data_IF_031356600275
#
_entry.id   IF_031356600275
#
_cell.length_a   1.000
_cell.length_b   1.000
_cell.length_c   1.000
_cell.angle_alpha   90.00
_cell.angle_beta   90.00
_cell.angle_gamma   90.00
#
_symmetry.space_group_name_H-M   'P 1'
#
loop_
_entity.id
_entity.type
_entity.pdbx_description
1 polymer ?
#
# COMPACT_ATOMS: atom_id res chain seq x y z
N UNK A 1 -23.32 -11.99 -10.90
CA UNK A 1 -22.54 -13.06 -11.95
C UNK A 1 -23.92 -14.35 -12.09
N UNK A 2 -23.85 -14.72 -13.45
CA UNK A 2 -25.12 -16.02 -13.95
C UNK A 2 -24.61 -16.90 -13.17
N UNK A 3 -25.33 -17.42 -12.16
CA UNK A 3 -24.83 -18.84 -11.71
C UNK A 3 -24.81 -19.63 -12.30
N UNK A 4 -23.40 -20.72 -12.65
CA UNK A 4 -23.59 -21.55 -13.61
C UNK A 4 -24.23 -22.72 -13.27
N UNK A 5 -25.27 -23.12 -14.51
CA UNK A 5 -26.26 -24.52 -13.58
C UNK A 5 -25.25 -25.66 -12.78
N UNK A 6 -26.77 -25.54 -11.89
CA UNK A 6 -25.96 -26.78 -10.85
C UNK A 6 -25.96 -28.50 -11.47
N UNK A 7 -25.08 -29.11 -11.12
CA UNK A 7 -25.22 -30.34 -11.78
C UNK A 7 -26.21 -30.94 -10.73
N UNK A 8 -26.80 -31.92 -11.79
CA UNK A 8 -28.24 -33.03 -11.35
C UNK A 8 -27.65 -33.52 -9.82
N UNK A 9 -26.46 -33.97 -10.63
CA UNK A 9 -25.60 -35.07 -8.45
C UNK A 9 -25.66 -34.00 -7.50
N UNK A 10 -25.33 -32.71 -8.12
CA UNK A 10 -25.56 -31.71 -6.26
C UNK A 10 -26.82 -31.10 -5.96
N UNK A 11 -27.74 -31.99 -6.75
CA UNK A 11 -29.23 -31.22 -6.14
C UNK A 11 -29.82 -32.00 -4.71
N UNK A 12 -29.36 -33.14 -4.73
CA UNK A 12 -29.41 -33.76 -3.55
C UNK A 12 -29.00 -33.43 -2.10
N UNK A 13 -27.63 -33.00 -2.26
CA UNK A 13 -26.74 -32.54 -1.26
C UNK A 13 -27.40 -30.84 -1.00
N UNK A 14 -27.51 -30.11 -2.22
CA UNK A 14 -28.09 -28.70 -1.66
C UNK A 14 -29.28 -28.78 -0.94
N UNK A 15 -30.31 -29.72 -1.03
CA UNK A 15 -31.82 -29.77 -0.44
C UNK A 15 -31.42 -30.21 0.59
N UNK A 16 -30.15 -30.98 1.26
CA UNK A 16 -30.22 -31.32 2.33
C UNK A 16 -29.42 -30.19 3.23
N UNK A 17 -28.71 -29.54 2.50
CA UNK A 17 -27.65 -28.45 2.72
C UNK A 17 -28.79 -27.32 3.34
N UNK A 18 -29.73 -26.82 2.35
CA UNK A 18 -30.82 -26.17 3.04
C UNK A 18 -31.31 -26.29 3.47
N UNK A 19 -31.87 -27.25 3.87
CA UNK A 19 -32.96 -27.69 4.86
C UNK A 19 -31.90 -27.49 6.82
N UNK A 20 -30.87 -28.12 6.07
CA UNK A 20 -30.17 -28.23 7.98
C UNK A 20 -29.33 -26.44 7.81
N UNK A 21 -29.38 -25.51 6.45
CA UNK A 21 -29.07 -24.27 7.11
C UNK A 21 -30.68 -23.54 7.90
N UNK A 22 -31.74 -24.07 7.40
CA UNK A 22 -32.91 -23.42 7.86
C UNK A 22 -32.78 -24.43 9.54
N UNK A 23 -32.62 -25.14 9.54
CA UNK A 23 -32.97 -25.68 10.93
C UNK A 23 -31.88 -24.94 11.82
N UNK A 24 -30.60 -24.95 11.40
CA UNK A 24 -30.17 -24.18 12.53
C UNK A 24 -29.88 -22.41 12.68
N UNK A 25 -30.64 -22.31 11.72
CA UNK A 25 -31.03 -20.67 11.89
C UNK A 25 -32.28 -20.46 11.75
N UNK A 26 -33.07 -20.90 12.86
CA UNK A 26 -34.86 -21.19 12.68
C UNK A 26 -34.83 -20.22 13.50
N UNK A 27 -34.12 -20.40 14.90
CA UNK A 27 -34.06 -19.32 16.18
C UNK A 27 -33.78 -17.97 15.75
N UNK A 28 -32.68 -17.64 14.79
CA UNK A 28 -32.01 -16.29 14.75
C UNK A 28 -33.58 -16.00 13.65
N UNK A 29 -34.14 -16.62 12.53
CA UNK A 29 -34.62 -16.14 11.84
C UNK A 29 -36.41 -15.86 12.80
N UNK A 30 -36.79 -16.71 13.44
CA UNK A 30 -38.08 -16.46 14.76
C UNK A 30 -37.49 -15.04 15.28
N UNK A 31 -35.91 -14.86 15.89
CA UNK A 31 -35.89 -13.59 16.47
C UNK A 31 -36.08 -12.31 15.73
N UNK A 32 -35.49 -12.07 14.31
CA UNK A 32 -35.55 -11.57 13.64
C UNK A 32 -36.96 -10.73 12.91
N UNK A 33 -37.87 -11.94 12.77
CA UNK A 33 -38.88 -11.72 12.56
C UNK A 33 -39.73 -11.19 13.82
N UNK A 34 -39.84 -11.84 14.95
CA UNK A 34 -40.29 -10.89 16.55
C UNK A 34 -39.64 -9.44 16.26
N UNK A 35 -38.50 -9.10 16.11
CA UNK A 35 -38.16 -7.66 16.35
C UNK A 35 -38.91 -6.84 15.40
N UNK A 36 -39.23 -7.44 13.81
CA UNK A 36 -39.40 -6.63 13.21
C UNK A 36 -41.02 -6.41 13.46
N UNK A 37 -41.51 -7.68 13.77
CA UNK A 37 -43.11 -7.21 14.21
C UNK A 37 -43.21 -6.26 15.69
N UNK A 38 -42.52 -6.16 16.05
CA UNK A 38 -42.95 -5.01 17.15
C UNK A 38 -42.32 -3.38 16.86
N UNK A 39 -41.58 -3.61 15.62
CA UNK A 39 -40.78 -2.55 15.77
C UNK A 39 -41.70 -1.37 14.45
N UNK A 40 -41.97 -0.08 15.39
CA UNK A 40 -42.58 0.61 14.78
C UNK A 40 -42.06 1.13 13.45
N UNK A 41 -42.96 1.30 12.41
CA UNK A 41 -42.33 1.75 10.94
C UNK A 41 -41.46 3.08 10.47
N UNK A 42 -41.95 4.02 11.84
CA UNK A 42 -40.77 4.89 12.09
C UNK A 42 -39.36 4.84 12.72
N UNK A 43 -39.24 3.75 13.53
CA UNK A 43 -38.13 3.20 13.85
C UNK A 43 -37.36 2.16 13.32
N UNK A 44 -37.77 1.74 12.00
CA UNK A 44 -37.46 0.35 11.27
C UNK A 44 -35.57 1.00 10.76
N UNK A 45 -35.46 2.11 10.01
CA UNK A 45 -34.13 2.18 9.44
C UNK A 45 -33.40 3.11 11.27
N UNK A 46 -32.06 2.99 11.12
CA UNK A 46 -31.30 3.60 12.59
C UNK A 46 -31.10 2.17 13.15
N UNK A 47 -30.99 2.59 14.22
CA UNK A 47 -30.85 1.16 15.08
C UNK A 47 -30.83 0.04 15.03
N UNK A 48 -31.68 -0.65 14.41
CA UNK A 48 -32.67 -1.99 14.08
C UNK A 48 -31.91 -1.97 12.76
N UNK A 49 -31.67 -1.83 11.58
CA UNK A 49 -30.39 -2.11 10.72
C UNK A 49 -29.22 -2.93 11.13
N UNK A 50 -28.45 -2.37 12.37
CA UNK A 50 -27.62 -2.76 13.15
C UNK A 50 -28.02 -4.39 13.75
N UNK A 51 -29.00 -4.41 14.12
CA UNK A 51 -29.32 -5.73 15.10
C UNK A 51 -29.64 -6.90 13.96
N UNK A 52 -30.90 -6.35 12.70
CA UNK A 52 -30.92 -6.83 11.20
C UNK A 52 -29.62 -7.53 10.94
N UNK A 53 -28.62 -6.74 10.72
CA UNK A 53 -27.19 -7.22 10.12
C UNK A 53 -26.70 -8.35 11.26
N UNK A 54 -26.51 -7.68 12.32
CA UNK A 54 -25.98 -8.94 13.31
C UNK A 54 -26.83 -10.44 13.39
N UNK A 55 -27.70 -10.60 13.13
CA UNK A 55 -28.83 -11.72 13.28
C UNK A 55 -28.31 -12.54 11.94
N UNK A 56 -28.45 -11.35 10.28
CA UNK A 56 -28.05 -12.12 9.47
C UNK A 56 -26.32 -12.86 9.20
N UNK A 57 -25.62 -11.97 10.04
CA UNK A 57 -24.58 -12.73 10.63
C UNK A 57 -24.78 -14.27 10.99
N UNK A 58 -25.10 -14.17 11.95
CA UNK A 58 -25.59 -15.49 12.85
C UNK A 58 -25.94 -16.55 12.18
N UNK A 59 -26.99 -15.99 10.71
CA UNK A 59 -27.72 -17.27 10.19
C UNK A 59 -26.27 -17.91 9.36
N UNK A 60 -25.61 -16.67 8.62
CA UNK A 60 -24.76 -16.68 7.80
C UNK A 60 -23.54 -17.80 7.93
N UNK A 61 -22.98 -17.20 9.50
CA UNK A 61 -22.03 -18.08 10.16
C UNK A 61 -22.63 -19.60 10.72
N UNK A 62 -23.94 -19.79 11.17
CA UNK A 62 -24.19 -21.21 10.85
C UNK A 62 -24.81 -22.18 10.10
N UNK A 63 -25.02 -21.19 8.54
CA UNK A 63 -24.91 -22.03 6.80
C UNK A 63 -23.44 -22.26 6.62
N UNK A 64 -22.11 -21.68 7.03
CA UNK A 64 -21.13 -22.08 7.08
C UNK A 64 -20.35 -23.56 8.25
N UNK A 65 -20.93 -23.32 9.24
CA UNK A 65 -21.32 -24.61 10.40
C UNK A 65 -21.55 -25.40 9.68
N UNK A 66 -22.63 -25.74 9.41
CA UNK A 66 -23.60 -26.92 8.61
C UNK A 66 -22.67 -27.24 6.95
N UNK A 67 -22.12 -26.26 6.27
CA UNK A 67 -21.36 -26.93 5.40
C UNK A 67 -20.56 -27.58 5.40
N UNK A 68 -19.67 -27.03 6.75
CA UNK A 68 -18.41 -28.08 7.15
C UNK A 68 -18.18 -29.06 8.14
N UNK A 69 -19.88 -29.47 8.61
CA UNK A 69 -20.03 -30.59 9.42
C UNK A 69 -19.96 -31.63 8.97
N UNK A 70 -20.33 -32.24 7.31
CA UNK A 70 -20.54 -33.28 6.97
C UNK A 70 -19.03 -33.44 6.21
N UNK A 71 -18.34 -32.73 6.02
CA UNK A 71 -16.86 -32.39 5.25
C UNK A 71 -15.74 -33.20 6.29
N UNK A 72 -14.73 -33.77 5.54
CA UNK A 72 -13.54 -34.18 5.97
C UNK A 72 -12.60 -33.19 6.74
N UNK A 73 -12.52 -31.79 6.45
CA UNK A 73 -11.44 -30.99 7.07
C UNK A 73 -10.33 -31.21 7.27
N UNK A 74 -9.65 -31.81 6.30
CA UNK A 74 -8.33 -32.28 6.45
C UNK A 74 -7.98 -33.89 6.62
N UNK A 75 -8.64 -34.33 7.07
CA UNK A 75 -8.88 -35.97 6.84
C UNK A 75 -8.52 -36.35 5.66
N UNK A 76 -7.12 -36.83 5.42
CA UNK A 76 -6.36 -37.70 4.27
C UNK A 76 -6.13 -38.56 4.56
N UNK A 77 -6.65 -39.90 4.92
CA UNK A 77 -6.57 -41.16 5.42
C UNK A 77 -5.81 -41.27 6.91
N UNK A 78 -5.34 -42.56 7.00
CA UNK A 78 -4.26 -42.74 8.25
C UNK A 78 -3.26 -41.62 8.56
N UNK A 79 -2.70 -41.51 7.52
CA UNK A 79 -1.55 -41.00 7.36
C UNK A 79 -1.47 -39.83 6.59
N UNK A 80 -0.75 -38.88 6.91
CA UNK A 80 -0.06 -37.86 5.85
C UNK A 80 1.25 -37.06 6.58
N UNK A 81 1.93 -36.99 4.51
CA UNK A 81 3.59 -36.22 5.23
C UNK A 81 3.39 -34.90 6.35
N UNK A 82 4.15 -34.95 7.14
CA UNK A 82 5.08 -34.03 8.13
C UNK A 82 5.57 -32.73 7.12
N UNK A 83 4.95 -31.49 6.76
CA UNK A 83 5.64 -30.75 6.59
C UNK A 83 7.06 -29.86 6.97
N UNK A 84 7.01 -30.47 8.19
CA UNK A 84 8.46 -30.31 9.43
C UNK A 84 9.68 -31.21 9.29
N UNK A 85 9.64 -31.96 8.53
CA UNK A 85 10.79 -33.40 8.89
C UNK A 85 10.39 -34.29 7.74
N UNK A 86 9.40 -34.16 6.79
CA UNK A 86 9.00 -35.58 5.73
C UNK A 86 9.19 -36.44 6.16
N UNK A 87 8.61 -36.83 7.60
CA UNK A 87 8.13 -38.31 7.83
C UNK A 87 6.78 -38.68 7.66
N UNK A 88 6.32 -39.23 8.65
CA UNK A 88 4.64 -39.81 8.61
C UNK A 88 4.33 -38.96 9.66
N UNK A 89 3.16 -38.89 9.40
CA UNK A 89 2.07 -38.23 10.53
C UNK A 89 0.97 -39.06 10.95
N UNK A 90 0.52 -39.60 11.65
CA UNK A 90 -0.83 -40.73 12.03
C UNK A 90 -1.38 -39.72 12.42
N UNK A 91 -2.57 -40.12 11.69
CA UNK A 91 -4.67 -39.31 12.10
C UNK A 91 -4.55 -39.80 13.69
N UNK A 92 -4.75 -38.78 14.69
CA UNK A 92 -4.84 -38.92 16.47
C UNK A 92 -6.55 -39.01 16.13
N UNK A 93 -7.01 -37.63 15.75
CA UNK A 93 -8.72 -37.64 16.13
C UNK A 93 -9.03 -36.20 15.57
N UNK A 94 -10.99 -36.25 15.28
CA UNK A 94 -10.97 -35.05 14.98
C UNK A 94 -10.99 -34.01 16.31
N UNK A 95 -10.61 -32.56 15.97
CA UNK A 95 -11.02 -31.36 17.07
C UNK A 95 -11.65 -30.77 16.79
N UNK A 96 -12.45 -30.35 17.87
CA UNK A 96 -13.55 -29.06 17.68
C UNK A 96 -11.97 -27.73 17.50
N UNK A 97 -12.62 -26.92 16.86
CA UNK A 97 -11.96 -25.30 15.77
C UNK A 97 -13.02 -24.33 16.24
N UNK A 98 -12.58 -23.34 15.94
CA UNK A 98 -13.55 -22.12 16.22
C UNK A 98 -12.07 -21.06 14.75
N UNK A 99 -12.98 -20.78 14.02
CA UNK A 99 -12.35 -19.51 13.16
C UNK A 99 -13.15 -18.69 12.88
N UNK A 100 -11.83 -17.22 12.62
CA UNK A 100 -12.85 -16.12 12.77
C UNK A 100 -13.10 -15.69 10.83
N UNK A 101 -14.36 -15.37 10.85
CA UNK A 101 -14.86 -15.30 9.61
C UNK A 101 -15.73 -13.47 9.65
N UNK A 102 -15.85 -13.15 8.00
CA UNK A 102 -16.78 -11.95 7.75
C UNK A 102 -17.38 -11.43 8.62
N UNK A 103 -18.32 -12.78 9.42
CA UNK A 103 -19.48 -12.93 9.38
C UNK A 103 -19.71 -13.55 10.92
N UNK A 104 -18.94 -13.23 11.61
CA UNK A 104 -18.67 -13.43 13.44
C UNK A 104 -17.56 -14.79 13.16
N UNK A 105 -17.45 -15.79 14.26
CA UNK A 105 -17.21 -17.38 14.77
C UNK A 105 -17.65 -18.14 14.39
N UNK A 106 -16.88 -18.72 13.43
CA UNK A 106 -17.71 -20.48 12.65
C UNK A 106 -16.86 -21.61 13.66
N UNK A 107 -17.75 -22.52 14.15
CA UNK A 107 -16.99 -24.05 14.67
C UNK A 107 -17.39 -24.79 14.07
N UNK A 108 -16.38 -25.48 13.91
CA UNK A 108 -16.04 -26.75 12.99
C UNK A 108 -15.48 -28.12 13.62
N UNK A 109 -15.35 -29.31 13.15
CA UNK A 109 -14.16 -30.28 13.65
C UNK A 109 -13.63 -30.77 12.76
N UNK A 110 -11.71 -30.55 12.86
CA UNK A 110 -10.94 -30.58 11.70
C UNK A 110 -9.73 -31.84 12.21
N UNK A 111 -9.44 -32.62 11.12
CA UNK A 111 -8.65 -33.48 11.25
C UNK A 111 -7.07 -33.32 11.88
N UNK A 112 -7.07 -33.79 13.18
CA UNK A 112 -5.77 -33.73 14.10
C UNK A 112 -4.67 -35.25 13.51
N UNK A 113 -3.19 -34.49 13.38
CA UNK A 113 -2.35 -35.51 13.08
C UNK A 113 -1.36 -35.09 13.86
N UNK A 114 -0.47 -36.46 14.10
CA UNK A 114 0.47 -36.03 15.10
C UNK A 114 1.89 -36.62 14.52
N UNK A 115 3.37 -35.79 14.07
CA UNK A 115 4.48 -36.22 14.02
C UNK A 115 5.02 -36.75 15.11
N UNK A 116 5.30 -38.62 15.48
CA UNK A 116 5.91 -38.80 16.37
C UNK A 116 7.30 -38.51 15.95
N UNK A 117 7.59 -38.77 15.19
CA UNK A 117 9.29 -37.67 14.89
C UNK A 117 9.91 -36.49 15.25
N UNK A 118 9.27 -35.90 15.37
CA UNK A 118 9.21 -34.36 15.31
C UNK A 118 8.19 -33.81 16.30
N UNK A 119 7.69 -34.53 16.72
CA UNK A 119 6.61 -34.42 18.04
C UNK A 119 5.21 -33.41 17.58
N UNK A 120 5.70 -33.06 16.31
CA UNK A 120 4.75 -31.62 15.87
C UNK A 120 3.14 -32.00 15.51
N UNK A 121 2.15 -31.19 16.04
CA UNK A 121 0.90 -31.67 15.86
C UNK A 121 0.50 -31.19 14.43
N UNK A 122 -0.42 -31.03 13.68
CA UNK A 122 -0.97 -30.90 12.41
C UNK A 122 -2.45 -31.24 12.04
N UNK A 123 -2.56 -29.74 11.11
CA UNK A 123 -3.79 -29.55 10.80
C UNK A 123 -4.06 -29.20 9.21
N UNK A 124 -4.51 -30.16 8.27
CA UNK A 124 -3.71 -30.18 7.27
C UNK A 124 -5.13 -28.68 6.88
N UNK A 125 -6.57 -28.70 7.36
CA UNK A 125 -7.65 -27.85 6.67
C UNK A 125 -6.95 -26.78 6.79
N UNK A 126 -6.18 -26.18 7.83
CA UNK A 126 -6.01 -24.77 8.48
C UNK A 126 -4.88 -24.62 6.86
N UNK A 127 -4.28 -25.00 6.81
CA UNK A 127 -3.45 -24.58 5.31
C UNK A 127 -4.10 -24.81 3.73
N UNK A 128 -5.27 -25.83 4.05
CA UNK A 128 -6.02 -26.05 2.52
C UNK A 128 -6.94 -24.90 2.80
N UNK A 129 -7.42 -24.12 4.03
CA UNK A 129 -8.40 -23.50 4.32
C UNK A 129 -7.58 -21.57 4.07
N UNK A 130 -6.64 -22.06 4.09
CA UNK A 130 -5.55 -20.40 3.84
C UNK A 130 -5.89 -20.12 5.11
N UNK A 131 -6.13 -19.98 6.29
CA UNK A 131 -5.81 -19.99 7.89
C UNK A 131 -5.25 -19.11 8.25
N UNK A 132 -4.78 -17.92 8.99
CA UNK A 132 -3.85 -17.51 9.78
C UNK A 132 -3.55 -18.01 10.92
N UNK A 133 -2.44 -17.58 11.97
CA UNK A 133 -1.94 -17.95 12.89
C UNK A 133 -2.67 -17.43 13.71
N UNK A 134 -3.90 -16.91 14.03
CA UNK A 134 -4.92 -16.54 14.50
C UNK A 134 -6.43 -17.02 14.26
N UNK A 135 -6.13 -17.90 13.47
CA UNK A 135 -7.92 -18.52 12.83
C UNK A 135 -8.54 -17.59 12.16
N UNK A 136 -7.92 -16.53 11.90
CA UNK A 136 -8.69 -15.55 10.81
C UNK A 136 -8.67 -16.24 9.22
N UNK A 137 -10.23 -16.31 8.78
CA UNK A 137 -10.34 -16.40 7.40
C UNK A 137 -9.83 -15.30 6.42
N UNK A 138 -9.12 -15.92 5.28
CA UNK A 138 -7.86 -15.48 4.29
C UNK A 138 -9.22 -13.65 4.21
N UNK A 139 -10.49 -14.29 3.93
CA UNK A 139 -11.39 -12.95 3.60
C UNK A 139 -11.28 -11.85 4.87
N UNK A 140 -10.94 -12.20 5.76
CA UNK A 140 -11.28 -11.80 7.32
C UNK A 140 -9.54 -10.83 7.44
N UNK A 141 -8.67 -11.65 7.13
CA UNK A 141 -7.43 -10.98 7.08
C UNK A 141 -7.21 -10.20 6.13
N UNK A 142 -7.74 -10.09 5.05
CA UNK A 142 -7.44 -8.93 3.72
C UNK A 142 -8.62 -8.09 4.44
N UNK A 143 -9.27 -8.21 5.20
CA UNK A 143 -10.52 -6.70 5.33
C UNK A 143 -9.74 -6.19 6.65
N UNK A 144 -8.94 -7.05 7.92
CA UNK A 144 -8.56 -6.38 8.79
C UNK A 144 -7.04 -5.38 9.12
N UNK A 145 -6.43 -6.38 7.27
CA UNK A 145 -4.79 -5.54 7.25
C UNK A 145 -5.09 -4.26 6.01
N UNK A 146 -6.44 -4.38 5.43
CA UNK A 146 -6.92 -3.07 4.81
C UNK A 146 -7.40 -2.04 6.09
N UNK A 147 -8.36 -2.56 6.90
CA UNK A 147 -8.21 -0.96 8.06
C UNK A 147 -7.33 -0.95 8.96
N UNK A 148 -6.28 -1.70 9.23
CA UNK A 148 -4.67 -1.84 9.37
C UNK A 148 -4.01 -0.90 9.02
N UNK A 149 -3.81 -0.64 7.60
CA UNK A 149 -3.11 -0.27 6.68
C UNK A 149 -3.97 1.35 6.41
N UNK A 150 -5.58 1.60 6.44
CA UNK A 150 -5.81 2.86 5.83
C UNK A 150 -6.44 3.47 6.56
N UNK A 151 -6.65 3.10 7.90
CA UNK A 151 -7.13 3.86 9.63
C UNK A 151 -5.55 4.72 10.11
N UNK A 152 -6.21 6.05 10.56
CA UNK A 152 -4.76 6.37 11.73
C UNK A 152 -4.22 5.89 12.92
N UNK A 153 -5.36 4.86 13.36
CA UNK A 153 -4.79 4.12 14.24
C UNK A 153 -5.33 2.38 13.81
N UNK A 154 -4.21 1.59 14.56
CA UNK A 154 -4.83 -0.32 14.45
C UNK A 154 -5.86 -0.08 15.41
N UNK A 155 -6.28 0.83 16.59
CA UNK A 155 -7.63 1.21 17.47
C UNK A 155 -8.63 1.18 16.53
N UNK A 156 -8.36 2.22 15.93
CA UNK A 156 -9.60 2.84 14.87
C UNK A 156 -9.83 2.13 13.40
N UNK A 157 -9.11 1.22 12.91
CA UNK A 157 -9.17 0.29 12.08
C UNK A 157 -9.93 -0.83 12.77
N UNK A 158 -9.83 -1.70 14.33
CA UNK A 158 -10.54 -2.30 15.14
C UNK A 158 -12.38 -1.58 15.09
N UNK A 159 -12.40 -0.17 15.60
CA UNK A 159 -13.81 0.12 15.22
C UNK A 159 -14.32 0.70 14.08
N UNK A 160 -13.24 0.52 13.43
CA UNK A 160 -13.86 0.84 11.48
C UNK A 160 -14.76 -0.64 11.43
N UNK A 161 -13.71 -1.56 11.58
CA UNK A 161 -14.41 -3.10 10.95
C UNK A 161 -15.39 -3.30 12.34
N UNK A 162 -15.81 -3.25 13.14
CA UNK A 162 -17.00 -3.12 14.17
C UNK A 162 -18.00 -2.58 13.25
N UNK A 163 -18.04 -0.93 13.46
CA UNK A 163 -18.91 -0.13 12.65
C UNK A 163 -19.25 -0.53 11.45
N UNK A 164 -18.60 -0.22 10.30
CA UNK A 164 -19.12 -0.85 8.83
C UNK A 164 -19.01 -1.94 8.73
N UNK A 165 -18.99 -3.27 9.42
CA UNK A 165 -18.58 -4.60 9.16
C UNK A 165 -19.30 -5.34 9.93
N UNK A 166 -19.48 -4.95 11.12
CA UNK A 166 -20.35 -5.63 12.20
C UNK A 166 -19.20 -7.03 12.66
N UNK A 167 -18.05 -6.50 12.52
CA UNK A 167 -16.95 -7.67 12.87
C UNK A 167 -15.89 -7.60 13.90
N UNK A 168 -16.24 -8.26 15.12
CA UNK A 168 -15.21 -7.61 16.45
C UNK A 168 -14.02 -8.59 16.62
N UNK A 169 -13.30 -7.52 16.70
CA UNK A 169 -11.68 -7.50 16.17
C UNK A 169 -10.53 -6.90 17.11
N UNK A 170 -10.03 -7.19 18.09
CA UNK A 170 -9.57 -6.62 18.61
C UNK A 170 -8.33 -5.32 18.08
N UNK A 171 -7.84 -4.62 18.49
CA UNK A 171 -6.37 -3.70 17.68
C UNK A 171 -4.93 -4.78 17.85
N UNK A 172 -5.10 -5.22 18.58
CA UNK A 172 -3.81 -6.23 18.81
C UNK A 172 -3.71 -7.25 17.70
N UNK A 173 -5.43 -7.71 16.72
CA UNK A 173 -5.31 -8.75 16.22
C UNK A 173 -4.95 -8.01 14.93
N UNK A 174 -6.08 -6.50 14.58
CA UNK A 174 -5.31 -5.69 13.38
C UNK A 174 -4.05 -5.61 12.93
N UNK A 175 -3.42 -5.36 14.44
CA UNK A 175 -1.69 -4.86 14.42
C UNK A 175 -0.96 -5.82 13.88
N UNK A 176 -0.67 -6.70 14.64
CA UNK A 176 -0.41 -8.36 13.52
C UNK A 176 -0.77 -8.81 12.58
N UNK A 177 -2.07 -9.13 11.93
CA UNK A 177 -2.56 -9.68 10.85
C UNK A 177 -2.13 -8.39 9.88
N UNK A 178 -2.00 -6.76 10.18
CA UNK A 178 -1.30 -5.81 8.79
C UNK A 178 0.15 -6.16 8.97
N UNK A 179 0.57 -6.18 10.21
CA UNK A 179 2.29 -6.77 10.05
C UNK A 179 2.48 -7.75 8.96
N UNK A 180 1.97 -8.69 9.95
CA UNK A 180 1.83 -10.45 8.70
C UNK A 180 1.96 -10.22 7.75
N UNK A 181 1.00 -9.85 7.34
CA UNK A 181 0.65 -9.43 5.71
C UNK A 181 1.55 -8.30 4.68
N UNK A 182 1.86 -7.47 5.60
CA UNK A 182 3.23 -6.63 4.94
C UNK A 182 4.68 -7.25 4.99
N UNK A 183 4.57 -7.92 5.97
CA UNK A 183 5.88 -8.89 5.59
C UNK A 183 6.26 -9.76 4.83
N UNK A 184 5.10 -10.52 4.87
CA UNK A 184 4.97 -11.56 3.40
C UNK A 184 4.88 -10.85 2.09
N UNK A 185 4.17 -9.78 2.17
CA UNK A 185 4.22 -8.77 0.76
C UNK A 185 6.00 -8.19 0.68
N UNK A 186 6.28 -7.78 1.80
CA UNK A 186 7.66 -7.31 1.47
C UNK A 186 8.76 -9.03 1.22
N UNK A 187 8.49 -9.73 1.70
CA UNK A 187 9.20 -11.28 1.22
C UNK A 187 9.29 -11.28 -0.58
N UNK A 188 8.05 -11.23 -0.78
CA UNK A 188 7.93 -11.54 -2.07
C UNK A 188 8.19 -10.41 -2.93
N UNK A 189 7.99 -8.94 -2.48
CA UNK A 189 9.25 -8.22 -3.65
C UNK A 189 10.47 -8.41 -3.52
N UNK A 190 11.00 -8.48 -2.31
CA UNK A 190 12.44 -9.28 -2.39
C UNK A 190 12.70 -10.50 -3.16
N UNK A 191 11.92 -11.48 -3.24
CA UNK A 191 11.81 -12.40 -4.02
C UNK A 191 12.24 -11.98 -5.54
N UNK A 192 11.46 -10.98 -5.88
CA UNK A 192 10.84 -10.27 -7.13
C UNK A 192 9.86 -10.66 -7.62
N UNK A 193 9.07 -11.64 -6.83
CA UNK A 193 7.36 -11.72 -7.52
C UNK A 193 6.92 -10.71 -7.85
N UNK A 194 6.01 -10.75 -9.05
CA UNK A 194 5.10 -10.02 -9.83
C UNK A 194 4.18 -10.16 -9.21
N UNK A 195 3.31 -8.72 -8.51
CA UNK A 195 2.16 -8.94 -7.40
C UNK A 195 0.95 -8.40 -7.87
N UNK A 196 1.04 -8.37 -9.37
CA UNK A 196 -0.34 -8.33 -10.68
C UNK A 196 -0.23 -8.78 -11.67
N UNK A 197 -1.20 -8.82 -12.46
CA UNK A 197 -1.05 -9.12 -13.67
C UNK A 197 -0.33 -8.01 -14.63
N UNK A 198 0.71 -8.76 -15.55
CA UNK A 198 1.32 -7.27 -16.52
C UNK A 198 0.14 -6.39 -17.38
N UNK A 199 0.73 -5.29 -17.01
CA UNK A 199 -0.23 -4.14 -17.40
C UNK A 199 0.54 -3.85 -18.89
N UNK A 200 -0.19 -2.98 -19.81
CA UNK A 200 0.54 -2.74 -20.49
C UNK A 200 -0.25 -1.37 -21.06
N UNK A 201 0.67 -0.58 -19.94
CA UNK A 201 0.08 1.80 -19.82
C UNK A 201 0.37 1.96 -21.78
N UNK A 202 -0.84 2.63 -21.80
CA UNK A 202 -1.05 3.41 -22.70
C UNK A 202 0.54 5.11 -22.60
N UNK A 203 1.42 4.88 -22.44
CA UNK A 203 2.41 5.48 -22.42
C UNK A 203 2.29 7.01 -22.59
N UNK A 204 2.74 8.24 -21.65
CA UNK A 204 2.68 9.68 -21.90
C UNK A 204 3.44 9.69 -23.29
N UNK A 205 2.68 10.55 -24.47
CA UNK A 205 3.83 10.73 -25.04
C UNK A 205 4.01 12.34 -25.44
N UNK A 206 5.20 12.57 -25.17
CA UNK A 206 5.71 14.47 -25.43
C UNK A 206 5.54 15.19 -26.77
N UNK A 207 6.07 15.83 -27.01
CA UNK A 207 5.84 16.76 -27.82
C UNK A 207 6.29 16.32 -29.17
N UNK A 208 7.60 15.77 -29.22
CA UNK A 208 8.54 14.94 -30.39
C UNK A 208 7.13 13.62 -30.88
N UNK A 209 6.23 13.26 -30.26
CA UNK A 209 5.51 11.83 -30.23
C UNK A 209 6.09 10.79 -29.56
N UNK A 210 7.28 11.36 -28.51
CA UNK A 210 8.10 9.80 -28.28
C UNK A 210 7.24 9.46 -26.62
N UNK A 211 6.95 8.20 -26.99
CA UNK A 211 6.51 7.55 -25.47
C UNK A 211 7.18 7.65 -24.02
N UNK A 212 6.83 8.67 -23.07
CA UNK A 212 7.84 8.25 -21.81
C UNK A 212 6.93 8.00 -20.63
N UNK A 213 8.00 6.83 -20.37
CA UNK A 213 7.52 6.30 -18.86
C UNK A 213 8.70 6.79 -18.00
N UNK A 214 8.49 7.25 -16.81
CA UNK A 214 8.48 8.50 -15.51
C UNK A 214 9.25 7.06 -14.49
N UNK A 215 10.28 7.37 -13.52
CA UNK A 215 10.70 6.55 -12.38
C UNK A 215 10.77 7.46 -11.43
N UNK A 216 10.56 7.82 -9.89
CA UNK A 216 10.66 8.43 -9.49
C UNK A 216 11.28 7.73 -7.95
N UNK A 217 11.92 8.82 -7.32
CA UNK A 217 12.53 8.12 -6.15
C UNK A 217 12.32 9.27 -4.88
N UNK A 218 11.75 8.84 -3.96
CA UNK A 218 11.98 10.19 -2.54
C UNK A 218 12.08 9.27 -1.44
N UNK A 219 12.72 10.11 -0.23
CA UNK A 219 12.55 9.01 1.19
C UNK A 219 11.86 10.35 1.88
N UNK A 220 11.50 9.52 2.95
CA UNK A 220 11.10 10.74 4.23
C UNK A 220 11.11 9.82 5.46
N UNK A 221 11.65 10.70 6.57
CA UNK A 221 12.13 10.18 8.43
C UNK A 221 10.72 9.54 8.67
N UNK A 222 10.89 8.37 9.56
CA UNK A 222 9.80 7.74 10.06
C UNK A 222 10.75 7.57 11.62
N UNK A 223 9.47 7.89 12.71
CA UNK A 223 10.51 8.10 13.81
C UNK A 223 10.18 6.90 14.28
N UNK A 224 11.02 6.03 15.05
CA UNK A 224 11.68 4.48 15.79
C UNK A 224 11.25 4.58 16.62
N UNK A 225 10.85 3.51 17.37
CA UNK A 225 10.69 3.35 18.93
C UNK A 225 12.40 2.34 19.19
N UNK A 226 12.58 2.85 21.13
CA UNK A 226 13.42 2.73 20.77
C UNK A 226 13.26 1.31 22.13
N UNK A 227 14.00 0.79 23.09
CA UNK A 227 13.94 -0.03 24.21
C UNK A 227 13.13 0.96 25.10
N UNK A 228 11.93 -0.22 25.32
CA UNK A 228 10.90 0.40 26.75
C UNK A 228 9.79 1.49 26.22
N UNK A 229 9.97 1.33 24.97
CA UNK A 229 8.82 2.47 24.72
C UNK A 229 9.27 3.80 23.89
N UNK A 230 10.80 4.09 24.27
CA UNK A 230 11.01 5.38 24.70
C UNK A 230 11.53 5.97 22.57
N UNK A 231 12.13 7.32 22.51
CA UNK A 231 12.43 7.47 21.65
C UNK A 231 14.17 6.82 20.57
N UNK A 232 13.70 6.58 19.46
CA UNK A 232 15.14 6.18 19.28
C UNK A 232 15.00 7.20 17.56
N UNK A 233 16.41 6.76 16.95
CA UNK A 233 17.14 7.32 15.95
C UNK A 233 16.06 7.10 15.02
N UNK A 234 15.58 8.38 14.06
CA UNK A 234 14.64 8.27 13.50
C UNK A 234 15.25 7.18 11.77
N UNK A 235 14.68 6.93 10.79
CA UNK A 235 15.09 5.98 9.69
C UNK A 235 14.68 6.66 8.74
N UNK A 236 15.16 6.39 7.52
CA UNK A 236 14.68 6.87 6.34
C UNK A 236 13.59 5.93 5.68
N UNK A 237 12.20 6.31 5.48
CA UNK A 237 11.37 5.27 4.28
C UNK A 237 11.27 5.73 3.31
N UNK A 238 12.14 4.75 2.17
CA UNK A 238 12.18 5.02 0.78
C UNK A 238 10.94 4.85 0.07
N UNK A 239 10.40 5.74 -0.84
CA UNK A 239 9.26 5.62 -1.50
C UNK A 239 9.80 5.70 -3.47
N UNK A 240 9.60 4.85 -4.23
CA UNK A 240 9.34 4.83 -5.31
C UNK A 240 8.76 4.30 -6.30
N UNK A 241 8.50 5.29 -7.04
CA UNK A 241 7.26 4.73 -8.52
C UNK A 241 7.43 4.66 -9.57
N UNK A 242 7.16 3.94 -10.50
CA UNK A 242 6.83 3.46 -11.77
C UNK A 242 5.65 4.11 -12.56
N UNK A 243 5.82 5.33 -12.98
CA UNK A 243 4.53 6.20 -13.25
C UNK A 243 4.28 7.10 -14.76
N UNK A 244 2.97 6.92 -15.05
CA UNK A 244 2.53 7.18 -16.36
C UNK A 244 1.69 8.82 -15.94
N UNK A 245 2.18 9.94 -16.62
CA UNK A 245 1.92 11.13 -15.95
C UNK A 245 0.93 11.63 -16.71
N UNK A 246 0.00 12.06 -16.08
CA UNK A 246 -1.29 12.90 -16.86
C UNK A 246 -0.66 13.62 -17.49
N UNK A 247 -0.43 14.32 -18.91
CA UNK A 247 0.05 15.24 -19.47
C UNK A 247 -0.41 16.67 -19.40
N UNK A 248 0.17 17.82 -18.91
CA UNK A 248 -0.51 19.02 -18.97
C UNK A 248 -1.09 19.14 -20.47
N UNK A 249 -2.22 19.11 -20.26
CA UNK A 249 -3.32 18.69 -21.81
C UNK A 249 -3.46 20.29 -22.11
N UNK A 250 -2.86 20.41 -24.17
CA UNK A 250 -3.23 21.10 -24.61
C UNK A 250 -4.50 21.24 -25.34
N UNK A 251 -5.09 20.16 -25.31
CA UNK A 251 -6.06 20.07 -26.04
C UNK A 251 -7.64 20.01 -25.43
N UNK A 252 -8.22 21.12 -25.37
CA UNK A 252 -9.71 21.35 -24.36
C UNK A 252 -10.75 20.38 -24.76
N UNK A 253 -10.50 19.33 -25.44
CA UNK A 253 -11.80 19.10 -25.87
C UNK A 253 -11.69 17.11 -25.70
N UNK A 254 -10.66 16.77 -25.09
CA UNK A 254 -10.46 15.69 -24.51
C UNK A 254 -9.89 15.52 -22.91
N UNK A 255 -10.57 14.23 -22.16
CA UNK A 255 -11.00 14.57 -20.84
C UNK A 255 -9.21 13.70 -20.76
N UNK A 256 -8.20 14.50 -19.42
CA UNK A 256 -6.96 13.78 -19.14
C UNK A 256 -7.13 12.28 -19.05
N UNK A 257 -6.63 11.64 -18.92
CA UNK A 257 -6.29 10.08 -18.75
C UNK A 257 -5.88 10.75 -17.03
N UNK A 258 -6.31 9.90 -16.18
CA UNK A 258 -5.80 10.09 -14.86
C UNK A 258 -4.58 9.26 -14.42
N UNK A 259 -3.27 9.67 -13.67
CA UNK A 259 -2.36 9.32 -13.77
C UNK A 259 -1.98 7.66 -13.39
N UNK A 260 -1.42 6.76 -14.05
CA UNK A 260 -1.21 5.52 -13.30
C UNK A 260 0.15 4.99 -12.53
N UNK A 261 0.04 4.64 -11.69
CA UNK A 261 1.49 4.70 -10.45
C UNK A 261 1.36 3.16 -10.24
N UNK A 262 2.62 2.77 -9.95
CA UNK A 262 3.27 1.40 -9.12
C UNK A 262 3.90 2.26 -8.10
N UNK A 263 3.59 1.75 -6.85
CA UNK A 263 4.36 2.27 -5.84
C UNK A 263 5.00 1.01 -4.91
N UNK A 264 6.46 1.59 -4.55
CA UNK A 264 6.55 0.31 -3.37
C UNK A 264 7.27 1.22 -2.55
N UNK A 265 7.27 1.42 -1.39
CA UNK A 265 7.88 1.42 -0.33
C UNK A 265 8.42 0.73 0.91
N UNK A 266 9.27 0.53 1.42
CA UNK A 266 10.19 0.13 2.92
C UNK A 266 11.15 0.75 3.54
N UNK A 267 11.60 0.61 4.52
CA UNK A 267 12.96 0.95 5.32
C UNK A 267 13.86 -0.08 4.97
N UNK A 268 14.77 -0.02 4.10
CA UNK A 268 15.59 -0.91 3.21
C UNK A 268 17.00 -0.05 3.28
N UNK A 269 17.96 -0.42 3.08
CA UNK A 269 19.41 0.51 2.76
C UNK A 269 19.00 0.91 1.35
N UNK A 270 19.83 2.05 1.01
CA UNK A 270 18.97 2.80 -0.26
C UNK A 270 19.93 2.20 -1.55
N UNK A 271 20.98 1.05 -1.73
CA UNK A 271 21.46 0.52 -2.23
C UNK A 271 20.46 -1.05 -2.24
N UNK A 272 19.76 -1.46 -1.45
CA UNK A 272 18.96 -2.38 -1.72
C UNK A 272 17.58 -2.40 -2.36
N UNK A 273 17.12 -0.89 -2.07
CA UNK A 273 16.07 -0.67 -2.71
C UNK A 273 15.84 -0.45 -4.05
N UNK A 274 16.69 0.67 -4.45
CA UNK A 274 17.00 1.11 -6.19
C UNK A 274 16.28 -0.55 -7.02
N UNK A 275 17.03 -1.64 -6.70
CA UNK A 275 16.66 -3.29 -7.80
C UNK A 275 15.38 -3.24 -7.44
N UNK A 276 14.37 -3.60 -6.36
CA UNK A 276 13.46 -3.79 -6.13
C UNK A 276 12.63 -3.11 -6.91
N UNK A 277 12.78 -1.62 -7.72
CA UNK A 277 11.60 -0.72 -8.42
C UNK A 277 11.83 -1.66 -9.65
N UNK A 278 12.65 -2.94 -9.90
CA UNK A 278 13.09 -3.00 -11.66
C UNK A 278 11.72 -3.89 -11.89
N UNK A 279 11.51 -4.82 -10.95
CA UNK A 279 10.00 -5.83 -10.98
C UNK A 279 8.84 -4.85 -11.59
N UNK A 280 8.32 -4.27 -10.57
CA UNK A 280 7.24 -2.88 -10.80
C UNK A 280 7.57 -2.23 -12.43
N UNK A 281 8.36 -1.62 -12.34
CA UNK A 281 8.77 -1.12 -14.10
C UNK A 281 8.42 -2.06 -14.91
N UNK A 282 8.73 -4.01 -15.31
CA UNK A 282 8.80 -4.65 -15.85
C UNK A 282 7.55 -4.91 -16.47
N UNK A 283 6.51 -4.89 -14.78
CA UNK A 283 5.30 -5.28 -14.83
C UNK A 283 4.08 -4.28 -15.51
N UNK A 284 4.75 -3.25 -15.70
CA UNK A 284 3.85 -1.91 -16.61
C UNK A 284 4.15 -1.83 -18.01
N UNK A 285 5.43 -2.55 -18.43
CA UNK A 285 5.90 -2.58 -19.75
C UNK A 285 6.69 -0.99 -19.60
N UNK A 286 7.47 -1.07 -19.17
CA UNK A 286 8.49 0.63 -19.17
C UNK A 286 9.51 0.21 -20.24
N UNK A 287 9.48 -0.96 -20.63
CA UNK A 287 10.67 -1.34 -21.72
C UNK A 287 10.18 -0.83 -22.83
N UNK A 288 8.83 -0.65 -23.17
CA UNK A 288 7.96 -0.44 -23.94
C UNK A 288 8.00 1.24 -24.91
N UNK A 289 8.18 1.93 -23.72
CA UNK A 289 8.45 3.42 -23.47
C UNK A 289 9.74 3.36 -24.87
N UNK A 290 10.09 4.57 -25.09
CA UNK A 290 10.85 5.35 -26.09
C UNK A 290 12.06 5.93 -25.51
N UNK A 291 11.64 6.69 -24.48
CA UNK A 291 12.13 7.50 -22.91
C UNK A 291 12.18 7.05 -22.07
N UNK A 292 12.93 6.84 -21.31
CA UNK A 292 12.80 7.01 -19.75
C UNK A 292 13.19 8.30 -19.01
N UNK A 293 12.46 8.54 -18.06
CA UNK A 293 12.72 9.96 -17.22
C UNK A 293 13.24 9.32 -16.01
N UNK A 294 13.82 10.23 -15.75
CA UNK A 294 14.01 9.81 -13.77
C UNK A 294 13.66 11.20 -13.10
N UNK A 295 13.13 11.27 -12.11
CA UNK A 295 12.86 12.30 -11.34
C UNK A 295 13.15 11.87 -9.58
N UNK A 296 13.96 12.66 -8.88
CA UNK A 296 14.48 12.67 -8.11
C UNK A 296 14.43 14.26 -6.75
N UNK A 297 14.15 14.49 -6.37
CA UNK A 297 15.16 15.85 -5.07
C UNK A 297 16.54 15.55 -5.44
N UNK A 298 17.23 16.33 -4.62
CA UNK A 298 18.41 16.54 -4.21
C UNK A 298 18.90 15.76 -3.22
N UNK A 299 18.51 14.87 -2.82
CA UNK A 299 19.14 13.23 -1.47
C UNK A 299 20.01 13.12 -2.47
N UNK A 300 21.44 12.45 -1.44
CA UNK A 300 21.92 12.18 -1.66
C UNK A 300 22.25 10.91 -2.49
N UNK A 301 22.53 10.51 -3.39
CA UNK A 301 22.42 8.71 -4.05
C UNK A 301 21.50 8.35 -4.66
N UNK A 302 20.69 9.04 -4.71
CA UNK A 302 19.18 8.78 -4.97
C UNK A 302 19.41 8.76 -7.04
N UNK A 303 20.24 10.19 -7.07
CA UNK A 303 20.32 9.99 -8.56
C UNK A 303 21.30 8.80 -9.14
N UNK A 304 22.31 8.56 -8.31
CA UNK A 304 23.18 7.43 -8.67
C UNK A 304 22.70 6.17 -8.61
N UNK A 305 21.14 5.63 -7.77
CA UNK A 305 20.19 4.67 -7.89
C UNK A 305 19.74 4.75 -8.56
N UNK A 306 19.45 6.04 -9.75
CA UNK A 306 18.21 6.06 -10.41
C UNK A 306 18.86 5.26 -11.70
N UNK A 307 20.05 5.94 -11.89
CA UNK A 307 21.09 5.77 -13.14
C UNK A 307 21.69 4.32 -12.85
N UNK A 308 21.94 3.68 -12.21
CA UNK A 308 22.44 2.15 -11.73
C UNK A 308 21.54 1.01 -11.78
N UNK A 309 19.97 1.21 -11.66
CA UNK A 309 18.87 0.72 -11.88
C UNK A 309 18.17 0.31 -13.08
N UNK A 310 17.84 1.50 -13.61
CA UNK A 310 17.61 2.45 -14.93
C UNK A 310 18.63 2.90 -15.75
N UNK A 311 19.51 2.14 -16.32
CA UNK A 311 20.33 2.35 -17.45
C UNK A 311 20.16 3.07 -18.61
N UNK A 312 18.80 3.10 -19.14
CA UNK A 312 18.22 3.89 -20.57
C UNK A 312 17.66 4.77 -19.95
N UNK A 313 17.61 5.44 -18.56
CA UNK A 313 17.25 6.98 -18.18
C UNK A 313 18.12 7.44 -18.81
N UNK A 314 17.23 8.62 -19.64
CA UNK A 314 17.93 9.68 -20.46
C UNK A 314 18.31 10.93 -19.77
N UNK A 315 17.48 11.13 -18.74
CA UNK A 315 17.81 12.66 -18.30
C UNK A 315 16.99 12.26 -16.91
N UNK A 316 17.84 12.25 -15.66
CA UNK A 316 17.50 12.41 -14.21
C UNK A 316 17.09 14.01 -13.64
N UNK A 317 15.61 14.19 -13.45
CA UNK A 317 15.20 15.50 -13.51
C UNK A 317 15.70 15.65 -11.92
N UNK A 318 15.84 16.98 -11.55
CA UNK A 318 15.85 17.52 -10.43
C UNK A 318 14.27 18.22 -10.18
N UNK A 319 13.80 17.56 -9.11
CA UNK A 319 12.53 18.00 -8.82
C UNK A 319 12.54 19.67 -8.51
N UNK A 320 11.97 20.31 -9.31
CA UNK A 320 11.66 22.11 -9.67
C UNK A 320 11.03 22.58 -8.35
N UNK A 321 10.18 22.12 -7.31
CA UNK A 321 9.54 22.37 -6.28
C UNK A 321 10.78 22.42 -4.95
N UNK A 322 11.98 21.26 -4.85
CA UNK A 322 12.96 21.20 -4.02
C UNK A 322 13.82 22.65 -4.48
N UNK A 323 14.76 23.19 -5.19
CA UNK A 323 15.12 24.77 -5.34
C UNK A 323 14.25 25.87 -5.28
N UNK A 324 12.66 25.62 -5.29
CA UNK A 324 11.89 26.45 -5.28
C UNK A 324 12.01 26.90 -4.15
N UNK A 325 11.85 26.13 -3.21
CA UNK A 325 11.53 26.44 -1.87
C UNK A 325 12.92 26.86 -1.21
N UNK A 326 13.90 26.09 -1.15
CA UNK A 326 15.48 26.81 -1.11
C UNK A 326 15.51 28.77 -1.63
N UNK A 327 15.10 28.77 -2.63
CA UNK A 327 15.24 29.92 -3.34
C UNK A 327 13.89 31.01 -2.68
N UNK A 328 12.50 30.31 -1.96
CA UNK A 328 12.07 31.04 -1.15
C UNK A 328 12.89 31.64 0.17
N UNK A 329 13.24 30.49 0.83
CA UNK A 329 14.19 30.32 2.20
C UNK A 329 15.03 31.58 1.77
N UNK A 330 16.01 32.01 0.90
CA UNK A 330 16.69 33.08 0.41
C UNK A 330 15.87 34.29 0.68
N UNK A 331 14.71 34.38 -0.09
CA UNK A 331 13.88 35.49 -0.28
C UNK A 331 13.33 35.97 0.58
N UNK A 332 13.13 35.20 1.86
CA UNK A 332 12.67 35.94 3.38
C UNK A 332 13.85 36.12 3.95
N UNK A 333 14.96 35.65 3.98
CA UNK A 333 16.30 36.14 4.58
C UNK A 333 16.87 38.10 4.00
N UNK A 334 16.64 37.88 2.56
CA UNK A 334 16.63 39.09 2.21
C UNK A 334 16.09 39.84 2.32
N UNK A 335 14.59 39.78 2.75
CA UNK A 335 13.67 40.66 2.95
C UNK A 335 12.81 40.27 4.66
N UNK A 336 13.09 40.57 5.31
CA UNK A 336 12.79 39.48 6.65
C UNK A 336 11.40 40.48 7.57
N UNK A 337 11.36 41.59 7.15
CA UNK A 337 10.32 42.73 7.61
C UNK A 337 9.60 42.65 6.21
N UNK A 338 9.62 42.00 5.09
CA UNK A 338 8.18 42.36 4.32
C UNK A 338 8.23 40.81 3.61
N UNK A 339 6.76 40.20 3.64
CA UNK A 339 6.70 38.89 3.18
C UNK A 339 6.75 38.71 1.57
N UNK A 340 5.59 40.41 1.32
CA UNK A 340 5.19 40.40 0.08
C UNK A 340 6.51 40.85 -1.04
N UNK A 341 7.47 41.68 -0.66
CA UNK A 341 8.59 41.58 -1.44
C UNK A 341 9.30 40.18 -1.22
N UNK A 342 9.77 39.77 -0.35
CA UNK A 342 9.89 38.16 -0.01
C UNK A 342 9.49 37.39 -1.58
N UNK A 343 8.28 37.24 -1.40
CA UNK A 343 7.30 36.87 -2.40
C UNK A 343 7.43 36.57 -3.67
N UNK A 344 7.70 38.00 -3.88
CA UNK A 344 8.33 38.40 -5.16
C UNK A 344 9.39 38.33 -5.81
N UNK A 345 10.37 38.10 -4.39
CA UNK A 345 11.80 37.79 -5.10
C UNK A 345 11.94 36.71 -5.53
N UNK A 346 10.98 35.93 -4.61
CA UNK A 346 11.15 34.34 -4.53
C UNK A 346 10.31 33.65 -6.42
N UNK A 347 9.41 34.64 -6.74
CA UNK A 347 8.33 34.51 -7.71
C UNK A 347 9.61 34.44 -9.26
N UNK A 348 10.57 36.02 -9.07
CA UNK A 348 11.33 36.15 -9.89
C UNK A 348 12.08 35.30 -9.67
N UNK A 349 12.62 34.52 -8.75
CA UNK A 349 13.90 33.49 -9.20
C UNK A 349 12.99 32.28 -9.56
N UNK A 350 12.16 31.99 -9.52
CA UNK A 350 11.61 30.63 -9.55
C UNK A 350 11.38 30.97 -11.45
N UNK A 351 10.69 31.60 -11.54
CA UNK A 351 10.54 32.08 -13.34
C UNK A 351 11.79 32.21 -14.01
N UNK A 352 12.85 32.80 -13.30
CA UNK A 352 13.77 32.54 -14.24
C UNK A 352 14.70 31.26 -13.60
N UNK A 353 14.58 30.11 -12.96
CA UNK A 353 15.07 28.85 -12.98
C UNK A 353 14.24 28.26 -13.85
N UNK A 354 12.71 28.61 -13.92
CA UNK A 354 12.03 27.47 -14.91
C UNK A 354 12.57 27.77 -16.64
N UNK A 355 12.63 28.93 -17.00
CA UNK A 355 13.11 29.53 -18.06
C UNK A 355 14.01 29.69 -18.68
N UNK A 356 15.41 29.87 -17.60
CA UNK A 356 16.83 29.52 -17.92
C UNK A 356 17.53 28.49 -17.55
N UNK A 357 17.09 27.78 -16.53
CA UNK A 357 17.42 26.21 -16.04
C UNK A 357 18.54 26.96 -14.72
N UNK A 358 18.88 25.91 -14.43
CA UNK A 358 19.70 26.00 -13.01
C UNK A 358 20.85 26.80 -13.01
N UNK A 359 21.78 27.03 -14.03
CA UNK A 359 23.34 27.30 -14.14
C UNK A 359 22.87 28.55 -14.49
N UNK A 360 22.17 28.86 -15.33
CA UNK A 360 22.24 31.09 -15.49
C UNK A 360 21.55 31.24 -14.03
N UNK A 361 20.52 30.94 -13.42
CA UNK A 361 20.45 31.48 -11.85
C UNK A 361 21.12 31.22 -11.02
N UNK A 362 22.05 30.23 -10.91
CA UNK A 362 23.25 30.06 -9.89
C UNK A 362 23.85 31.62 -10.48
N UNK A 363 24.75 31.51 -11.75
CA UNK A 363 25.58 32.64 -11.86
C UNK A 363 24.76 33.91 -11.59
N UNK A 364 23.43 34.40 -12.23
CA UNK A 364 22.75 35.37 -11.23
C UNK A 364 22.95 35.75 -9.84
N UNK A 365 22.62 34.68 -9.38
CA UNK A 365 22.73 34.62 -7.61
C UNK A 365 24.17 35.14 -7.19
N UNK A 366 25.52 34.42 -8.00
CA UNK A 366 26.84 34.84 -7.79
C UNK A 366 27.23 36.19 -7.80
N UNK A 367 26.86 36.70 -8.88
CA UNK A 367 26.83 38.25 -9.18
C UNK A 367 25.99 39.11 -8.28
N UNK A 368 24.90 38.67 -7.51
CA UNK A 368 24.40 39.69 -7.20
C UNK A 368 24.70 40.22 -5.84
N UNK A 369 24.59 41.74 -5.93
CA UNK A 369 25.23 42.36 -4.29
C UNK A 369 24.33 42.09 -3.19
N UNK A 370 25.07 40.91 -2.27
CA UNK A 370 24.00 40.72 -1.37
C UNK A 370 24.06 41.60 -0.14
N UNK A 371 23.19 42.10 0.51
CA UNK A 371 23.37 43.31 1.65
C UNK A 371 23.93 42.47 2.58
N UNK A 372 24.86 43.36 3.64
CA UNK A 372 25.67 42.68 4.85
C UNK A 372 24.57 42.59 6.18
N UNK A 373 24.34 41.02 5.80
CA UNK A 373 23.05 40.51 6.94
C UNK A 373 23.63 39.34 7.86
N UNK A 374 23.52 39.16 8.53
CA UNK A 374 24.07 38.03 9.13
C UNK A 374 23.26 36.37 8.46
N UNK A 375 24.13 36.06 8.44
CA UNK A 375 23.50 34.48 7.96
C UNK A 375 22.86 34.50 6.19
N UNK A 376 22.72 35.92 5.74
CA UNK A 376 22.28 35.52 4.06
C UNK A 376 23.59 35.18 3.19
N UNK A 377 24.60 36.22 3.58
CA UNK A 377 25.58 35.46 3.02
C UNK A 377 25.98 33.98 2.65
N UNK A 378 26.29 33.51 3.79
CA UNK A 378 26.27 31.61 4.28
C UNK A 378 25.14 31.27 3.53
N UNK A 379 23.82 31.65 3.84
CA UNK A 379 22.63 30.74 2.69
C UNK A 379 22.88 30.98 1.32
N UNK A 380 23.31 32.41 0.97
CA UNK A 380 23.57 32.59 -0.63
C UNK A 380 24.28 31.88 -1.38
N UNK A 381 25.36 31.59 -0.64
CA UNK A 381 26.86 30.92 -1.51
C UNK A 381 26.23 29.04 -0.76
N UNK A 382 25.53 28.77 0.27
CA UNK A 382 25.02 27.04 0.07
C UNK A 382 24.24 26.56 -0.87
N UNK A 383 22.91 27.80 -1.00
CA UNK A 383 21.81 28.05 -2.63
C UNK A 383 23.00 27.59 -3.69
N UNK A 384 24.01 28.78 -3.61
CA UNK A 384 24.69 28.83 -5.37
C UNK A 384 25.16 27.43 -5.42
N UNK A 385 26.20 27.10 -4.42
CA UNK A 385 26.69 25.66 -4.51
C UNK A 385 26.21 24.49 -4.75
N UNK A 386 24.95 24.70 -4.30
CA UNK A 386 23.97 23.72 -4.71
C UNK A 386 23.14 23.41 -5.96
N UNK A 387 23.02 24.72 -6.65
CA UNK A 387 22.62 25.29 -7.86
C UNK A 387 23.81 24.17 -8.81
N UNK A 388 24.93 24.86 -8.58
CA UNK A 388 26.07 24.39 -9.51
C UNK A 388 26.46 22.82 -9.54
N UNK A 389 25.89 22.46 -8.34
CA UNK A 389 25.96 20.90 -8.50
C UNK A 389 25.06 20.09 -9.13
N UNK A 390 23.98 20.73 -8.91
CA UNK A 390 22.68 20.06 -9.50
C UNK A 390 22.61 20.46 -11.01
N UNK A 391 23.10 21.62 -11.56
CA UNK A 391 22.97 22.18 -12.50
C UNK A 391 22.42 21.18 -13.92
N UNK A 392 23.06 20.21 -13.88
CA UNK A 392 23.21 18.98 -14.83
C UNK A 392 21.56 18.73 -14.73
N UNK A 393 20.72 18.69 -13.67
CA UNK A 393 20.03 18.34 -13.21
C UNK A 393 18.46 19.52 -14.04
N UNK A 394 18.58 20.62 -13.82
CA UNK A 394 17.77 21.52 -13.41
C UNK A 394 17.98 22.43 -15.55
N UNK A 395 18.02 21.41 -16.43
CA UNK A 395 17.37 22.09 -17.39
C UNK A 395 16.11 22.44 -18.30
N UNK A 396 15.27 22.76 -17.33
CA UNK A 396 13.76 23.05 -16.99
C UNK A 396 13.23 23.32 -18.26
N UNK A 397 14.20 24.67 -18.84
CA UNK A 397 13.93 24.94 -20.25
C UNK A 397 13.03 23.81 -21.38
N UNK A 398 14.29 22.84 -21.54
CA UNK A 398 14.89 22.54 -22.63
C UNK A 398 13.54 21.16 -22.06
N UNK A 399 13.18 20.22 -20.57
CA UNK A 399 11.82 19.87 -20.38
C UNK A 399 11.15 20.04 -20.67
N UNK A 400 10.42 21.45 -19.81
CA UNK A 400 9.39 21.96 -20.50
C UNK A 400 9.04 21.86 -22.26
N UNK A 401 10.09 22.43 -23.19
CA UNK A 401 9.95 22.88 -24.41
C UNK A 401 9.82 21.16 -25.13
N UNK A 402 9.66 20.18 -24.37
CA UNK A 402 9.73 18.36 -24.49
C UNK A 402 8.14 17.92 -24.23
N UNK A 403 7.65 18.34 -23.25
CA UNK A 403 6.40 18.50 -22.67
C UNK A 403 6.78 17.61 -21.44
N UNK A 404 8.31 17.61 -20.88
CA UNK A 404 8.31 16.52 -19.78
C UNK A 404 8.15 17.47 -18.12
N UNK A 405 7.18 16.24 -17.62
CA UNK A 405 7.58 16.80 -16.22
C UNK A 405 8.36 17.02 -15.46
N UNK A 406 8.53 18.36 -14.92
CA UNK A 406 9.57 18.88 -13.76
C UNK A 406 9.43 18.85 -12.83
N UNK A 407 8.44 19.00 -11.92
CA UNK A 407 7.81 18.56 -10.56
C UNK A 407 7.92 17.11 -10.06
N UNK A 408 7.80 16.93 -9.55
CA UNK A 408 7.77 15.45 -8.43
C UNK A 408 6.40 15.45 -7.59
N UNK A 409 5.72 16.14 -7.97
CA UNK A 409 4.73 16.24 -6.85
C UNK A 409 3.25 15.47 -7.19
N UNK A 410 4.25 13.67 -7.55
CA UNK A 410 3.19 12.62 -7.67
C UNK A 410 4.66 12.09 -6.73
N UNK A 411 5.51 11.87 -6.75
CA UNK A 411 6.28 10.92 -5.51
C UNK A 411 6.19 11.85 -4.52
N UNK A 412 6.17 13.04 -3.85
CA UNK A 412 6.39 14.10 -2.89
C UNK A 412 4.77 13.66 -1.73
N UNK A 413 3.49 13.60 -2.95
CA UNK A 413 2.28 13.12 -3.00
C UNK A 413 2.36 11.95 -2.27
N UNK A 414 3.17 10.93 -2.84
CA UNK A 414 3.44 9.28 -2.40
C UNK A 414 4.24 9.51 -1.48
N UNK A 415 5.05 9.90 -1.18
CA UNK A 415 5.43 10.15 0.47
C UNK A 415 4.55 10.39 1.54
N UNK A 416 4.03 11.57 0.72
CA UNK A 416 2.84 12.31 2.08
C UNK A 416 1.62 10.78 2.30
N UNK A 417 1.56 10.27 1.13
CA UNK A 417 -0.14 9.45 1.27
C UNK A 417 0.60 7.94 1.35
N UNK A 418 1.85 7.50 0.79
CA UNK A 418 1.94 6.23 1.32
C UNK A 418 2.41 6.02 2.78
N UNK A 419 3.34 6.96 3.10
CA UNK A 419 3.74 6.79 4.68
C UNK A 419 3.42 8.10 5.43
N UNK A 420 3.35 9.06 5.13
CA UNK A 420 3.01 10.18 6.08
C UNK A 420 1.35 10.16 7.07
N UNK A 421 0.71 9.65 6.07
CA UNK A 421 -0.91 10.10 6.62
C UNK A 421 -0.90 8.60 7.43
N UNK A 422 -0.13 7.40 7.42
CA UNK A 422 -0.06 6.92 7.84
C UNK A 422 1.18 6.32 9.41
N UNK A 423 2.58 6.87 8.96
CA UNK A 423 3.36 6.60 10.09
C UNK A 423 4.27 7.81 10.50
N UNK A 424 3.29 9.04 10.54
CA UNK A 424 4.07 10.47 11.00
C UNK A 424 2.74 11.50 11.35
N UNK A 425 1.40 10.68 11.65
CA UNK A 425 1.16 10.88 12.85
C UNK A 425 1.74 11.94 14.30
N UNK A 426 0.86 12.70 14.57
CA UNK A 426 1.32 13.25 16.41
C UNK A 426 1.94 11.94 17.18
N UNK A 427 2.70 12.41 17.96
CA UNK A 427 2.94 11.29 18.70
C UNK A 427 3.51 9.57 18.16
N UNK A 428 3.39 9.24 17.05
CA UNK A 428 3.42 8.29 16.69
C UNK A 428 5.05 7.83 16.25
N UNK A 429 5.13 6.57 16.83
CA UNK A 429 7.16 6.06 16.41
C UNK A 429 6.39 4.43 16.39
N UNK A 430 7.02 4.03 15.58
CA UNK A 430 7.13 2.56 15.32
C UNK A 430 8.15 1.57 15.31
N UNK A 431 8.36 0.27 15.62
CA UNK A 431 8.75 -0.99 15.52
C UNK A 431 9.60 -1.07 14.04
N UNK A 432 10.83 -1.00 13.72
CA UNK A 432 11.42 -1.06 12.25
C UNK A 432 10.51 -1.91 11.41
N UNK A 433 10.06 -3.17 11.38
CA UNK A 433 9.39 -4.56 11.29
C UNK A 433 8.04 -4.09 10.95
N UNK A 434 7.17 -3.44 11.56
CA UNK A 434 5.80 -2.86 11.38
C UNK A 434 5.73 -1.79 11.10
N UNK A 435 6.89 -0.55 10.59
CA UNK A 435 6.61 0.28 9.96
C UNK A 435 7.18 -0.05 7.97
N UNK A 436 8.32 -0.99 8.22
CA UNK A 436 8.42 -1.74 7.12
C UNK A 436 7.29 -2.68 6.47
N UNK A 437 6.16 -3.12 6.76
CA UNK A 437 5.48 -3.97 6.86
C UNK A 437 4.28 -2.95 6.24
N UNK A 438 4.00 -2.04 7.01
CA UNK A 438 3.35 -1.12 6.39
C UNK A 438 3.55 -0.38 5.32
N UNK A 439 4.58 -0.15 5.33
CA UNK A 439 5.12 0.76 3.98
C UNK A 439 4.65 0.16 2.61
N UNK A 440 4.81 -1.03 2.67
CA UNK A 440 4.59 -2.21 1.50
C UNK A 440 3.44 -2.26 1.38
N UNK A 441 2.48 -2.31 2.25
CA UNK A 441 0.75 -2.95 2.17
C UNK A 441 0.32 -1.21 1.61
N UNK A 442 0.39 -0.06 2.21
CA UNK A 442 0.34 0.77 1.55
C UNK A 442 0.68 1.44 0.21
N UNK A 443 1.70 1.01 -0.39
CA UNK A 443 2.50 1.44 -1.30
C UNK A 443 1.48 0.23 -2.67
N UNK A 444 1.28 -1.18 -1.90
CA UNK A 444 0.31 -1.94 -2.92
C UNK A 444 -1.24 -1.17 -3.14
N UNK A 445 -1.22 -0.89 -1.90
CA UNK A 445 -2.86 -0.16 -1.89
C UNK A 445 -3.41 1.14 -2.89
N UNK A 446 -2.18 1.73 -2.71
CA UNK A 446 -1.86 3.30 -3.21
C UNK A 446 -1.64 3.10 -5.08
N UNK A 447 -1.25 1.87 -5.18
CA UNK A 447 -0.69 1.64 -6.98
C UNK A 447 -2.20 1.59 -7.49
N UNK A 448 -2.38 1.48 -8.74
CA UNK A 448 -3.33 1.27 -9.49
C UNK A 448 -3.86 -0.03 -9.43
N UNK A 449 -5.61 0.00 -9.53
CA UNK A 449 -6.69 -0.57 -9.19
C UNK A 449 -6.15 -2.15 -9.64
N UNK A 450 -6.73 -2.83 -8.70
CA UNK A 450 -6.04 -4.25 -9.19
C UNK A 450 -5.37 -5.16 -8.25
N UNK A 451 -3.85 -4.38 -8.40
CA UNK A 451 -2.69 -4.54 -7.64
C UNK A 451 -3.28 -5.54 -6.10
N UNK A 452 -3.93 -4.56 -5.26
CA UNK A 452 -4.23 -4.88 -4.03
C UNK A 452 -5.44 -6.55 -3.88
N UNK A 453 -6.32 -6.13 -5.08
CA UNK A 453 -7.57 -8.10 -5.64
C UNK A 453 -5.80 -9.14 -5.65
N UNK A 454 -5.22 -8.57 -6.61
CA UNK A 454 -4.01 -9.88 -7.02
C UNK A 454 -3.66 -10.36 -6.41
N UNK A 455 -2.72 -9.29 -5.05
CA UNK A 455 -1.98 -9.56 -4.24
C UNK A 455 -2.57 -10.96 -3.02
N UNK A 456 -4.07 -10.27 -2.52
CA UNK A 456 -5.18 -11.61 -1.82
C UNK A 456 -5.48 -12.35 -2.50
N UNK A 457 -5.78 -12.46 -3.97
CA UNK A 457 -5.56 -13.43 -4.72
C UNK A 457 -5.26 -14.33 -4.77
N UNK A 458 -3.67 -14.63 -5.46
CA UNK A 458 -2.56 -15.01 -5.10
C UNK A 458 -2.11 -16.11 -3.95
N UNK A 459 -1.98 -15.43 -3.02
CA UNK A 459 -2.18 -16.60 -1.30
C UNK A 459 -3.07 -17.78 -1.35
N UNK A 460 -4.18 -17.42 -2.64
CA UNK A 460 -5.28 -18.81 -1.97
C UNK A 460 -4.92 -20.07 -3.27
N UNK A 461 -4.34 -19.38 -4.10
CA UNK A 461 -4.03 -20.40 -5.29
C UNK A 461 -2.55 -20.75 -5.53
N UNK A 462 -1.81 -20.44 -4.63
CA UNK A 462 -0.40 -21.40 -4.18
C UNK A 462 0.08 -22.40 -3.27
N UNK A 463 -0.75 -22.69 -2.78
CA UNK A 463 -0.61 -23.38 -1.33
C UNK A 463 -1.02 -24.93 -1.46
#
# INVERSE_FOLDING_TARGET
MPTAPVPPEKQAEIAGLEQAIREAGDAEISELAANLAITDDAHLFGANEFKIRALAHKIAAKAIEQHLTPKKNGYDGASVTCPHCSRTAEFHSHRLHTSFTLVGAVRYRRAYYLCRCCGKGLFPFDREAGLTTRDLTPALERVASLAGAVADSFEKGAELLEEMGGVRVSESTVERTTEEAGQRLAEAVQAGSHLGPPADWPWHKDYEGQRCAYVELDATGVRRQGEGGGPAEGRMAYVGMVCNPTPEWPWPDEKPQPMQARYLAGLYPLEEFGPLLRTPAGDVGMDRADRWIGLSDGGAGLEDRLRENFPRVEVIILDFFHPAEKLTGLARLLHPQDEDQAEDQARRWRQLLKEEGGAVLGSVLREWDWPRRPGLGEAATELIGYLERQAHRMDYPEYLARGWCIGSGAIESACKTVVGQRLKLAGMRWGEDGAHALCHLRALYRSEKGQWDAFWNRDYSSN
#
